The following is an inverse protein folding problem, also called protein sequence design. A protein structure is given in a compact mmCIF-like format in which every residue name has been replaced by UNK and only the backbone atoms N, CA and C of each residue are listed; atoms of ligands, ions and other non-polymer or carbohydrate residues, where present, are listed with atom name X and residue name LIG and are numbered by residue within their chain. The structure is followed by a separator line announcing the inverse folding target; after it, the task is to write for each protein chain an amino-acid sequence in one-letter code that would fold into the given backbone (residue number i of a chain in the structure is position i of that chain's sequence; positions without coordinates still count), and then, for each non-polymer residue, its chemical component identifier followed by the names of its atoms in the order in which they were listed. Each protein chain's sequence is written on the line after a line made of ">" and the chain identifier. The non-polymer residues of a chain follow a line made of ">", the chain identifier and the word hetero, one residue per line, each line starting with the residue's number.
data_IF_889311751889
#
_entry.id   IF_889311751889
#
_cell.length_a   1.000
_cell.length_b   1.000
_cell.length_c   1.000
_cell.angle_alpha   90.00
_cell.angle_beta   90.00
_cell.angle_gamma   90.00
#
_symmetry.space_group_name_H-M   'P 1'
#
loop_
_entity.id
_entity.type
_entity.pdbx_description
1 polymer ?
#
# COMPACT_ATOMS: atom_id res chain seq x y z
N UNK A 1 -27.54 -11.38 6.92
CA UNK A 1 -26.19 -10.54 5.46
C UNK A 1 -25.06 -11.56 6.07
N UNK A 2 -23.99 -12.06 4.89
CA UNK A 2 -22.77 -12.73 4.93
C UNK A 2 -22.49 -11.70 4.89
N UNK A 3 -21.20 -11.27 5.97
CA UNK A 3 -20.43 -9.99 5.20
C UNK A 3 -18.94 -10.55 4.35
N UNK A 4 -19.30 -9.96 3.36
CA UNK A 4 -18.16 -10.28 2.18
C UNK A 4 -17.05 -9.84 2.78
N UNK A 5 -16.23 -11.00 3.33
CA UNK A 5 -14.92 -10.93 3.70
C UNK A 5 -13.90 -10.46 2.75
N UNK A 6 -14.14 -10.38 1.30
CA UNK A 6 -13.48 -10.49 0.08
C UNK A 6 -13.59 -8.54 0.06
N UNK A 7 -14.60 -7.46 0.88
CA UNK A 7 -14.86 -5.88 0.77
C UNK A 7 -13.65 -6.02 1.81
N UNK A 8 -13.66 -6.43 3.04
CA UNK A 8 -12.91 -6.17 3.79
C UNK A 8 -11.54 -6.14 3.80
N UNK A 9 -11.15 -7.04 3.17
CA UNK A 9 -9.55 -7.58 2.55
C UNK A 9 -9.20 -6.38 1.22
N UNK A 10 -10.43 -5.89 0.49
CA UNK A 10 -9.79 -4.63 -0.59
C UNK A 10 -9.23 -3.43 0.51
N UNK A 11 -10.11 -2.75 1.45
CA UNK A 11 -10.11 -1.78 2.05
C UNK A 11 -8.87 -2.04 2.83
N UNK A 12 -8.65 -3.36 3.52
CA UNK A 12 -7.36 -3.32 4.38
C UNK A 12 -6.30 -2.89 3.46
N UNK A 13 -6.48 -3.56 2.34
CA UNK A 13 -5.13 -3.58 1.62
C UNK A 13 -4.64 -2.25 0.75
N UNK A 14 -6.01 -1.38 0.83
CA UNK A 14 -5.53 0.08 0.29
C UNK A 14 -5.06 1.09 1.30
N UNK A 15 -5.31 0.79 2.71
CA UNK A 15 -4.87 1.18 4.07
C UNK A 15 -3.61 1.00 4.10
N UNK A 16 -3.06 -0.31 3.97
CA UNK A 16 -1.81 -1.18 4.18
C UNK A 16 -1.28 -0.18 2.91
N UNK A 17 -0.89 0.37 1.58
CA UNK A 17 -0.42 0.94 0.53
C UNK A 17 -0.57 2.25 1.14
N UNK A 18 -1.37 2.95 1.20
CA UNK A 18 -1.62 4.38 1.64
C UNK A 18 -0.35 4.44 3.26
N UNK A 19 -0.87 3.84 3.86
CA UNK A 19 0.28 3.89 4.95
C UNK A 19 1.87 3.26 5.07
N UNK A 20 1.98 2.60 3.98
CA UNK A 20 3.44 2.37 3.37
C UNK A 20 4.16 3.34 2.81
N UNK A 21 3.32 4.08 1.65
CA UNK A 21 3.62 5.43 1.19
C UNK A 21 4.14 6.17 1.94
N UNK A 22 3.37 6.83 2.67
CA UNK A 22 3.34 7.71 3.83
C UNK A 22 4.22 7.61 4.80
N UNK A 23 4.97 6.22 4.82
CA UNK A 23 6.77 5.79 5.92
C UNK A 23 7.49 6.26 5.06
N UNK A 24 7.26 5.90 3.94
CA UNK A 24 8.65 6.49 3.20
C UNK A 24 8.69 7.74 2.70
N UNK A 25 7.74 8.53 2.29
CA UNK A 25 7.79 9.84 2.45
C UNK A 25 8.08 10.75 3.43
N UNK A 26 7.94 10.23 4.41
CA UNK A 26 8.21 10.27 6.16
C UNK A 26 9.66 10.51 6.35
N UNK A 27 10.52 9.89 4.82
CA UNK A 27 12.04 9.48 5.13
C UNK A 27 11.91 8.04 5.61
N UNK A 28 11.39 7.13 6.14
CA UNK A 28 11.45 5.63 5.98
C UNK A 28 12.25 4.98 4.90
N UNK A 29 13.38 3.86 4.76
CA UNK A 29 13.61 3.05 3.99
C UNK A 29 11.80 2.15 3.06
N UNK A 30 12.05 2.44 1.89
CA UNK A 30 10.88 1.34 1.22
C UNK A 30 10.88 -0.31 1.51
N UNK A 31 12.49 -0.55 1.61
CA UNK A 31 12.83 -2.00 2.19
C UNK A 31 12.29 -2.33 3.26
N UNK A 32 12.56 -1.28 4.55
CA UNK A 32 12.49 -1.68 5.56
C UNK A 32 10.95 -1.26 6.02
N UNK A 33 10.14 -0.62 5.30
CA UNK A 33 9.02 -0.36 6.01
C UNK A 33 7.95 -2.04 4.82
N UNK A 34 8.18 -2.45 3.57
CA UNK A 34 7.68 -3.79 2.85
C UNK A 34 8.10 -4.69 3.65
N UNK A 35 9.23 -4.75 4.43
CA UNK A 35 9.73 -5.81 5.22
C UNK A 35 8.84 -6.24 6.56
N UNK A 36 9.09 -5.24 7.49
CA UNK A 36 7.69 -5.04 8.24
C UNK A 36 5.99 -5.42 8.44
N UNK A 37 5.74 -4.37 6.88
CA UNK A 37 4.32 -5.28 6.63
C UNK A 37 4.32 -6.92 6.17
N UNK A 38 5.10 -7.54 5.90
CA UNK A 38 5.14 -8.71 5.50
C UNK A 38 5.24 -9.14 3.87
N UNK A 39 5.35 -8.02 3.30
CA UNK A 39 5.17 -8.28 1.78
C UNK A 39 6.29 -8.32 0.95
N UNK A 40 6.37 -8.40 -0.07
CA UNK A 40 7.68 -8.71 -0.83
C UNK A 40 8.22 -7.28 -1.38
N UNK A 41 9.53 -7.02 -1.22
CA UNK A 41 10.01 -5.86 -1.66
C UNK A 41 9.38 -5.10 -3.40
N UNK A 42 9.36 -5.86 -4.07
CA UNK A 42 8.43 -5.09 -5.24
C UNK A 42 7.26 -4.44 -5.11
N UNK A 43 6.32 -5.02 -4.29
CA UNK A 43 5.28 -4.39 -4.37
C UNK A 43 5.44 -2.78 -3.73
N UNK A 44 6.36 -3.01 -2.88
CA UNK A 44 6.62 -0.93 -2.22
C UNK A 44 6.97 -0.30 -3.55
N UNK A 45 7.61 -0.82 -4.74
CA UNK A 45 8.38 0.11 -6.06
C UNK A 45 7.23 0.37 -6.91
N UNK A 46 6.19 -0.74 -6.61
CA UNK A 46 4.90 -0.45 -7.60
C UNK A 46 4.53 0.52 -6.89
N UNK A 47 3.93 0.27 -5.54
CA UNK A 47 3.29 1.16 -5.16
C UNK A 47 3.61 2.72 -5.13
N UNK A 48 5.11 3.13 -4.88
CA UNK A 48 5.63 4.15 -4.68
C UNK A 48 5.30 4.43 -6.55
N UNK A 49 5.60 3.79 -7.04
CA UNK A 49 5.45 4.23 -9.17
C UNK A 49 3.97 4.57 -8.72
N UNK A 50 2.81 4.08 -8.72
CA UNK A 50 1.59 4.78 -9.08
C UNK A 50 1.02 5.20 -8.13
N UNK A 51 1.67 6.04 -6.78
CA UNK A 51 1.87 6.98 -6.36
C UNK A 51 2.48 8.36 -6.87
N UNK A 52 3.35 8.31 -7.70
CA UNK A 52 4.22 8.89 -8.85
C UNK A 52 3.75 9.48 -9.67
N UNK A 53 2.53 8.45 -10.43
CA UNK A 53 2.17 8.91 -11.34
C UNK A 53 0.44 9.17 -11.31
N UNK A 54 -0.05 8.72 -10.17
CA UNK A 54 -1.58 9.18 -9.75
C UNK A 54 -1.91 9.85 -8.40
N UNK A 55 -1.00 9.91 -7.45
CA UNK A 55 -1.07 10.00 -5.91
C UNK A 55 -1.77 8.90 -5.33
N UNK A 56 -2.58 9.40 -4.39
CA UNK A 56 -3.35 8.03 -3.41
C UNK A 56 -4.27 7.65 -3.94
N UNK A 57 -5.05 8.55 -5.13
CA UNK A 57 -6.40 7.72 -6.05
C UNK A 57 -5.72 6.79 -6.78
N UNK A 58 -4.49 6.39 -7.26
CA UNK A 58 -3.92 5.60 -7.81
C UNK A 58 -3.87 4.28 -7.07
N UNK A 59 -3.50 4.50 -5.16
CA UNK A 59 -3.61 3.00 -4.45
C UNK A 59 -4.50 2.68 -4.26
N UNK A 60 -6.08 3.17 -4.07
CA UNK A 60 -7.10 2.57 -4.37
C UNK A 60 -7.11 1.44 -5.59
N UNK A 61 -7.08 1.44 -6.08
CA UNK A 61 -7.43 0.91 -7.24
C UNK A 61 -6.21 -0.11 -7.96
N UNK A 62 -5.10 -0.27 -6.78
CA UNK A 62 -4.25 -1.08 -6.98
C UNK A 62 -3.81 -2.72 -6.65
#
# INVERSE_FOLDING_TARGET
>A
MKNDGRKLSHDTLEEIRIRAVQQVEAGESPEVVIKALGFNRSQIYRWLALYREGGYEALKKA
#
